data_IF_671726350472
#
_entry.id   IF_671726350472
#
_cell.length_a   1.000
_cell.length_b   1.000
_cell.length_c   1.000
_cell.angle_alpha   90.00
_cell.angle_beta   90.00
_cell.angle_gamma   90.00
#
_symmetry.space_group_name_H-M   'P 1'
#
loop_
_entity.id
_entity.type
_entity.pdbx_description
1 polymer ?
#
# COMPACT_ATOMS: atom_id res chain seq x y z
N UNK A 1 -7.51 -23.05 15.01
CA UNK A 1 -7.75 -21.67 14.58
C UNK A 1 -6.55 -20.57 14.76
N UNK A 2 -5.59 -21.15 13.58
CA UNK A 2 -3.96 -20.63 14.05
C UNK A 2 -3.98 -20.35 11.95
N UNK A 3 -4.50 -19.63 11.85
CA UNK A 3 -3.99 -19.40 9.61
C UNK A 3 -4.47 -17.74 9.63
N UNK A 4 -4.62 -17.01 10.75
CA UNK A 4 -4.79 -15.52 10.46
C UNK A 4 -4.19 -14.47 11.05
N UNK A 5 -2.57 -15.06 11.22
CA UNK A 5 -1.63 -13.67 11.98
C UNK A 5 -0.45 -14.20 11.19
N UNK A 6 -0.48 -14.41 9.36
CA UNK A 6 0.81 -14.05 9.25
C UNK A 6 0.95 -12.91 7.83
N UNK A 7 -0.56 -12.24 8.06
CA UNK A 7 -0.42 -10.74 7.38
C UNK A 7 0.22 -9.47 8.13
N UNK A 8 0.86 -9.86 9.83
CA UNK A 8 1.78 -8.78 10.02
C UNK A 8 2.98 -8.13 9.85
N UNK A 9 3.52 -9.07 8.80
CA UNK A 9 5.35 -8.99 8.65
C UNK A 9 5.20 -7.83 7.41
N UNK A 10 4.19 -7.19 6.96
CA UNK A 10 4.05 -6.14 5.71
C UNK A 10 5.02 -5.07 6.01
N UNK A 11 5.20 -4.34 7.01
CA UNK A 11 5.91 -3.44 7.64
C UNK A 11 7.14 -3.21 8.74
N UNK A 12 8.37 -3.58 8.31
CA UNK A 12 9.46 -3.35 8.61
C UNK A 12 10.62 -2.50 7.89
N UNK A 13 11.02 -1.56 8.76
CA UNK A 13 11.54 0.30 8.30
C UNK A 13 12.83 -0.01 7.12
N UNK A 14 13.37 0.97 6.25
CA UNK A 14 14.01 1.88 7.32
C UNK A 14 13.87 3.16 6.29
N UNK A 15 13.67 4.43 7.58
CA UNK A 15 14.31 5.89 7.04
C UNK A 15 14.38 6.46 5.94
N UNK A 16 13.36 7.12 5.41
CA UNK A 16 14.13 8.47 4.91
C UNK A 16 13.37 9.36 5.13
N UNK A 17 13.56 10.39 6.26
CA UNK A 17 13.10 11.98 6.39
C UNK A 17 11.46 12.03 6.85
N UNK A 18 10.79 11.99 7.88
CA UNK A 18 10.31 13.02 8.65
C UNK A 18 8.85 13.34 8.28
N UNK A 19 7.77 12.98 7.87
CA UNK A 19 6.54 12.87 8.01
C UNK A 19 5.94 11.58 8.15
N UNK A 20 4.34 11.88 9.18
CA UNK A 20 3.30 10.63 9.13
C UNK A 20 2.83 9.92 8.43
N UNK A 21 3.69 9.64 6.68
CA UNK A 21 3.09 8.92 6.08
C UNK A 21 3.77 7.17 5.82
N UNK A 22 2.74 6.65 5.05
CA UNK A 22 2.99 5.33 4.81
C UNK A 22 2.87 4.85 3.21
N UNK A 23 3.75 3.92 2.67
CA UNK A 23 3.49 3.40 1.10
C UNK A 23 3.26 1.81 1.26
N UNK A 24 2.78 1.47 0.36
CA UNK A 24 2.83 0.15 -0.42
C UNK A 24 3.79 -0.35 -0.68
N UNK A 25 3.67 -1.59 -0.06
CA UNK A 25 5.06 -2.85 -0.28
C UNK A 25 4.80 -3.54 -1.78
N UNK A 26 5.88 -3.90 -2.37
CA UNK A 26 5.81 -4.47 -3.44
C UNK A 26 5.27 -5.91 -3.69
N UNK A 27 4.33 -6.07 -4.20
CA UNK A 27 3.44 -7.53 -4.74
C UNK A 27 4.06 -7.52 -5.55
N UNK A 28 4.26 -8.87 -6.16
CA UNK A 28 4.67 -9.19 -7.50
C UNK A 28 4.01 -10.87 -7.85
N UNK A 29 2.55 -10.50 -7.90
CA UNK A 29 1.70 -11.78 -8.23
C UNK A 29 1.84 -11.82 -9.77
N UNK A 30 2.51 -11.46 -10.80
CA UNK A 30 2.61 -11.75 -11.95
C UNK A 30 1.06 -10.49 -13.18
N UNK A 31 0.35 -9.85 -11.87
CA UNK A 31 -0.60 -8.82 -12.71
C UNK A 31 0.19 -7.71 -14.20
N UNK A 32 -0.31 -7.35 -14.75
CA UNK A 32 0.49 -6.43 -15.80
C UNK A 32 0.70 -5.03 -15.43
N UNK A 33 -0.38 -4.89 -14.43
CA UNK A 33 -0.80 -3.20 -14.16
C UNK A 33 0.03 -3.38 -12.58
N UNK A 34 0.68 -1.80 -12.42
CA UNK A 34 1.26 -1.77 -10.87
C UNK A 34 0.28 -0.62 -9.70
N UNK A 35 -0.05 -0.66 -8.95
CA UNK A 35 -0.60 1.05 -7.91
C UNK A 35 0.61 1.33 -6.69
N UNK A 36 0.79 2.14 -7.01
CA UNK A 36 1.38 3.09 -5.73
C UNK A 36 0.29 3.62 -5.06
N UNK A 37 0.69 3.01 -3.53
CA UNK A 37 -0.19 4.33 -2.79
C UNK A 37 0.37 4.58 -1.46
N UNK A 38 0.27 5.95 -1.53
CA UNK A 38 1.04 6.73 -0.24
C UNK A 38 0.09 7.57 0.27
N UNK A 39 -0.08 7.57 1.90
CA UNK A 39 -1.08 7.66 2.76
C UNK A 39 -0.70 8.70 3.95
N UNK A 40 -0.87 9.74 4.21
CA UNK A 40 -0.84 10.65 5.02
C UNK A 40 -1.44 11.01 6.08
N UNK A 41 -1.28 11.51 7.62
CA UNK A 41 -2.22 11.56 8.49
C UNK A 41 -2.69 10.09 9.16
N UNK A 42 -4.15 10.07 9.92
CA UNK A 42 -4.21 9.07 10.87
C UNK A 42 -4.50 7.76 10.59
N UNK A 43 -5.35 6.85 11.56
CA UNK A 43 -5.42 5.06 11.30
C UNK A 43 -6.68 5.47 10.64
N UNK A 44 -7.37 6.36 10.41
CA UNK A 44 -8.54 6.23 8.88
C UNK A 44 -7.37 6.25 7.78
N UNK A 45 -7.24 6.69 7.06
CA UNK A 45 -6.06 6.95 6.07
C UNK A 45 -5.60 5.50 5.47
N UNK A 46 -5.26 5.22 6.72
CA UNK A 46 -4.43 4.10 6.58
C UNK A 46 -4.91 2.32 5.98
N UNK A 47 -6.51 2.59 6.95
CA UNK A 47 -7.92 1.55 6.56
C UNK A 47 -8.12 1.81 5.72
N UNK A 48 -8.65 3.02 4.79
CA UNK A 48 -8.81 3.47 3.79
C UNK A 48 -7.99 2.51 2.61
N UNK A 49 -6.91 2.81 2.40
CA UNK A 49 -5.54 2.68 2.16
C UNK A 49 -5.42 0.97 1.22
N UNK A 50 -5.86 0.43 2.73
CA UNK A 50 -5.82 -1.24 2.83
C UNK A 50 -7.58 -1.91 2.21
N UNK A 51 -8.69 -1.23 1.94
CA UNK A 51 -9.70 -1.74 1.37
C UNK A 51 -9.27 -0.85 -0.05
N UNK A 52 -8.60 0.19 -0.70
CA UNK A 52 -8.41 0.45 -2.04
C UNK A 52 -7.16 -0.79 -2.30
N UNK A 53 -6.39 -0.89 -1.81
CA UNK A 53 -5.54 -2.11 -2.28
C UNK A 53 -6.01 -3.43 -2.63
N UNK A 54 -7.30 -3.63 -1.58
CA UNK A 54 -8.10 -4.96 -1.92
C UNK A 54 -8.36 -4.71 -3.05
N UNK A 55 -9.34 -3.65 -3.57
CA UNK A 55 -9.78 -3.58 -4.56
C UNK A 55 -9.39 -3.62 -6.02
N UNK A 56 -8.00 -2.99 -6.18
CA UNK A 56 -7.48 -3.09 -6.83
C UNK A 56 -6.67 -4.07 -7.35
N UNK A 57 -6.48 -5.14 -6.46
CA UNK A 57 -5.80 -6.33 -6.40
C UNK A 57 -7.00 -7.17 -7.18
N UNK A 58 -7.91 -7.21 -6.92
CA UNK A 58 -9.31 -7.47 -7.79
C UNK A 58 -9.31 -7.20 -8.99
N UNK A 59 -9.29 -5.87 -9.51
CA UNK A 59 -8.87 -5.41 -10.43
C UNK A 59 -7.39 -5.72 -11.58
N UNK A 60 -7.00 -6.49 -11.03
CA UNK A 60 -5.65 -7.01 -11.89
C UNK A 60 -4.60 -5.98 -11.58
N UNK A 61 -4.45 -5.50 -10.41
CA UNK A 61 -3.31 -4.68 -10.00
C UNK A 61 -2.23 -5.35 -9.10
N UNK A 62 -0.83 -5.20 -8.98
CA UNK A 62 -0.38 -5.53 -8.36
C UNK A 62 0.42 -4.35 -7.56
N UNK A 63 0.64 -4.62 -6.27
CA UNK A 63 1.11 -3.18 -5.53
C UNK A 63 3.05 -2.96 -5.66
N UNK A 64 3.27 -1.37 -5.28
CA UNK A 64 4.41 -1.23 -5.62
C UNK A 64 4.81 0.02 -4.71
N UNK A 65 6.15 -0.41 -4.42
CA UNK A 65 6.79 0.68 -3.90
C UNK A 65 7.31 2.04 -4.39
N UNK A 66 7.83 1.78 -5.67
CA UNK A 66 8.14 2.66 -6.41
C UNK A 66 7.19 3.39 -7.07
N UNK A 67 7.01 4.63 -7.32
CA UNK A 67 5.70 5.27 -7.88
C UNK A 67 6.19 5.63 -9.50
N UNK A 68 7.48 5.48 -9.52
CA UNK A 68 7.72 5.42 -10.94
C UNK A 68 7.58 4.59 -12.03
N UNK A 69 7.16 3.33 -11.37
CA UNK A 69 6.66 1.98 -11.71
C UNK A 69 5.08 1.60 -11.83
N UNK A 70 4.00 2.67 -11.28
CA UNK A 70 3.19 2.34 -11.48
C UNK A 70 2.39 2.92 -12.55
N UNK A 71 1.22 2.20 -12.91
CA UNK A 71 0.25 2.76 -13.80
C UNK A 71 -0.90 3.58 -13.22
N UNK A 72 -0.69 4.00 -11.92
CA UNK A 72 -1.90 4.31 -11.32
C UNK A 72 -0.98 5.06 -9.49
N UNK A 73 -1.22 5.99 -9.10
CA UNK A 73 -0.46 6.64 -8.21
C UNK A 73 -1.92 7.41 -7.25
N UNK A 74 -2.27 6.70 -6.14
CA UNK A 74 -3.00 7.12 -5.06
C UNK A 74 -2.46 7.74 -3.84
N UNK A 75 -3.07 9.03 -3.78
CA UNK A 75 -2.41 9.65 -2.67
C UNK A 75 -3.82 10.33 -1.72
N UNK A 76 -3.65 9.67 -0.66
CA UNK A 76 -4.93 9.73 0.44
C UNK A 76 -4.24 10.67 1.99
N UNK A 77 -4.88 11.69 2.01
CA UNK A 77 -4.73 12.76 2.99
C UNK A 77 -5.54 13.23 3.66
N UNK A 78 -5.45 13.46 5.12
CA UNK A 78 -6.82 13.90 5.85
C UNK A 78 -6.11 15.49 6.30
N UNK A 79 -7.48 16.63 6.14
CA UNK A 79 -6.85 17.98 5.99
C UNK A 79 -6.48 18.25 7.54
#
# INVERSE_FOLDING_TARGET
MDQLIKDIDIITGEEAQAVDYKTTQEENTGKSKKIYIESYGCQMNFSDSEIVASIMKENGYDTTSDFEQADVVFLNTCS
#
